data_IF_636432434893
#
_entry.id   IF_636432434893
#
_cell.length_a   1.000
_cell.length_b   1.000
_cell.length_c   1.000
_cell.angle_alpha   90.00
_cell.angle_beta   90.00
_cell.angle_gamma   90.00
#
_symmetry.space_group_name_H-M   'P 1'
#
loop_
_entity.id
_entity.type
_entity.pdbx_description
1 polymer ?
#
# COMPACT_ATOMS: atom_id res chain seq x y z
N UNK A 1 10.70 16.70 1.19
CA UNK A 1 9.54 15.95 2.36
C UNK A 1 9.35 14.63 2.08
N UNK A 2 9.14 13.84 3.16
CA UNK A 2 8.60 11.96 2.81
C UNK A 2 7.68 12.14 3.75
N UNK A 3 6.86 11.13 3.50
CA UNK A 3 5.54 10.94 4.14
C UNK A 3 5.13 9.07 4.26
N UNK A 4 5.12 9.10 4.72
CA UNK A 4 4.11 7.46 5.61
C UNK A 4 2.81 7.89 6.22
N UNK A 5 1.65 7.23 4.83
CA UNK A 5 0.01 7.04 5.60
C UNK A 5 -0.36 5.96 5.34
N UNK A 6 -1.09 5.80 6.16
CA UNK A 6 -1.17 4.28 6.89
C UNK A 6 -2.63 4.59 6.57
N UNK A 7 -3.63 3.96 5.78
CA UNK A 7 -5.49 4.47 6.05
C UNK A 7 -5.87 3.10 6.20
N UNK A 8 -7.11 3.76 7.29
CA UNK A 8 -8.05 2.03 7.47
C UNK A 8 -9.59 3.01 6.59
N UNK A 9 -9.96 2.41 5.18
CA UNK A 9 -11.23 2.56 4.76
C UNK A 9 -12.28 1.52 5.14
N UNK A 10 -13.59 1.80 5.74
CA UNK A 10 -14.82 1.45 6.21
C UNK A 10 -15.96 1.34 5.13
N UNK A 11 -16.43 0.55 5.37
CA UNK A 11 -17.64 0.53 4.23
C UNK A 11 -18.58 -0.50 4.95
N UNK A 12 -19.86 -0.33 4.84
CA UNK A 12 -21.10 -1.19 5.56
C UNK A 12 -20.52 -1.36 6.98
N UNK A 13 -20.15 -0.50 8.00
CA UNK A 13 -19.75 -0.29 9.22
C UNK A 13 -18.73 -0.83 8.92
N UNK A 14 -18.18 -2.48 9.86
CA UNK A 14 -16.73 -2.70 9.83
C UNK A 14 -17.11 -4.39 8.71
N UNK A 15 -18.16 -4.02 8.29
CA UNK A 15 -18.13 -5.28 7.11
C UNK A 15 -16.83 -5.54 6.13
N UNK A 16 -16.27 -4.67 5.48
CA UNK A 16 -15.16 -4.67 4.71
C UNK A 16 -14.46 -3.04 5.08
N UNK A 17 -13.14 -3.56 5.38
CA UNK A 17 -11.95 -2.67 5.63
C UNK A 17 -11.16 -3.49 4.33
N UNK A 18 -10.67 -2.12 3.78
CA UNK A 18 -9.88 -1.58 2.82
C UNK A 18 -8.32 -0.20 3.99
N UNK A 19 -7.38 -1.76 3.74
CA UNK A 19 -5.86 -0.47 4.33
C UNK A 19 -5.19 -0.13 3.30
N UNK A 20 -4.87 1.23 3.06
CA UNK A 20 -3.58 1.62 2.15
C UNK A 20 -2.69 1.78 2.87
N UNK A 21 -0.81 1.25 2.88
CA UNK A 21 -0.38 1.91 2.82
C UNK A 21 0.78 2.76 1.70
N UNK A 22 0.24 4.14 1.84
CA UNK A 22 1.13 5.42 1.20
C UNK A 22 2.58 5.42 1.26
N UNK A 23 2.79 6.08 0.22
CA UNK A 23 4.47 6.91 0.40
C UNK A 23 4.93 7.32 -0.52
N UNK A 24 4.61 8.82 0.22
CA UNK A 24 4.75 10.19 -0.65
C UNK A 24 6.13 11.17 -0.42
N UNK A 25 6.64 11.31 -1.34
CA UNK A 25 7.28 12.00 -1.66
C UNK A 25 6.67 14.00 -2.29
N UNK A 26 7.42 14.75 -1.71
CA UNK A 26 7.26 15.71 -1.83
C UNK A 26 5.68 16.37 -2.21
N UNK A 27 4.64 15.72 -1.90
CA UNK A 27 3.43 15.66 -1.74
C UNK A 27 3.07 14.97 -2.61
N UNK A 28 3.63 14.28 -3.59
CA UNK A 28 3.15 13.15 -4.42
C UNK A 28 3.34 11.81 -4.02
N UNK A 29 2.22 11.07 -4.34
CA UNK A 29 2.12 9.37 -3.95
C UNK A 29 3.15 8.48 -5.11
N UNK A 30 3.62 7.89 -4.36
CA UNK A 30 4.91 7.04 -5.51
C UNK A 30 4.31 5.47 -5.40
N UNK A 31 4.40 4.75 -4.62
CA UNK A 31 3.91 3.77 -4.14
C UNK A 31 2.62 3.58 -3.30
N UNK A 32 1.71 2.66 -3.61
CA UNK A 32 0.95 2.25 -2.34
C UNK A 32 0.45 0.62 -2.50
N UNK A 33 0.83 -0.11 -0.75
CA UNK A 33 -0.34 -1.34 -0.44
C UNK A 33 -1.34 -0.86 -0.61
N UNK A 34 -2.04 -1.68 -1.06
CA UNK A 34 -3.77 -1.58 -1.36
C UNK A 34 -4.36 -3.23 -0.99
N UNK A 35 -4.66 -3.16 -0.17
CA UNK A 35 -5.03 -4.86 0.55
C UNK A 35 -6.19 -5.15 -0.20
N UNK A 36 -7.23 -5.00 -1.11
CA UNK A 36 -8.29 -5.16 -1.88
C UNK A 36 -7.39 -6.20 -3.32
N UNK A 37 -6.01 -5.28 -3.46
CA UNK A 37 -5.31 -6.29 -4.26
C UNK A 37 -4.54 -6.94 -3.74
N UNK A 38 -3.86 -6.80 -2.66
CA UNK A 38 -2.68 -7.51 -1.90
C UNK A 38 -1.75 -7.66 -2.65
N UNK A 39 -1.19 -6.27 -3.01
CA UNK A 39 0.60 -6.23 -3.02
C UNK A 39 0.08 -4.42 -3.05
N UNK A 40 1.91 -3.95 -3.74
CA UNK A 40 2.02 -2.68 -4.00
C UNK A 40 1.94 -2.01 -5.31
N UNK A 41 1.40 -1.09 -5.80
CA UNK A 41 1.16 -0.64 -6.80
C UNK A 41 2.05 0.83 -7.00
N UNK A 42 2.35 0.95 -8.30
CA UNK A 42 3.37 2.01 -8.90
C UNK A 42 2.08 3.17 -9.00
N UNK A 43 1.84 4.17 -8.40
CA UNK A 43 1.29 5.45 -8.29
C UNK A 43 2.16 6.70 -9.72
N UNK A 44 3.67 6.97 -9.58
CA UNK A 44 3.43 7.26 -10.35
C UNK A 44 5.26 6.38 -10.83
N UNK A 45 5.25 6.53 -12.11
CA UNK A 45 6.33 5.85 -13.18
C UNK A 45 7.87 5.78 -12.41
N UNK A 46 8.21 6.77 -10.99
CA UNK A 46 8.86 6.70 -9.93
C UNK A 46 9.38 4.96 -9.58
N UNK A 47 8.05 4.90 -8.65
CA UNK A 47 7.51 4.11 -7.93
C UNK A 47 7.33 2.67 -8.83
N UNK A 48 7.67 2.29 -9.76
CA UNK A 48 7.26 1.39 -10.63
C UNK A 48 8.70 0.44 -9.82
N UNK A 49 9.94 0.67 -9.52
CA UNK A 49 11.23 -0.17 -9.24
C UNK A 49 10.83 -0.60 -8.08
N UNK A 50 10.40 0.51 -7.12
CA UNK A 50 10.17 0.04 -5.95
C UNK A 50 8.71 -0.44 -5.57
N UNK A 51 7.74 -0.65 -5.84
CA UNK A 51 6.68 -1.51 -6.09
C UNK A 51 7.03 -3.06 -6.92
N UNK A 52 8.02 -3.01 -7.77
CA UNK A 52 8.09 -4.00 -8.64
C UNK A 52 9.36 -4.98 -6.99
N UNK A 53 10.37 -4.33 -6.74
CA UNK A 53 10.89 -5.06 -5.96
C UNK A 53 10.33 -5.02 -4.32
N UNK A 54 9.63 -4.54 -3.86
CA UNK A 54 8.37 -4.87 -3.22
C UNK A 54 7.74 -6.11 -2.84
N UNK A 55 7.11 -6.35 -4.06
CA UNK A 55 5.91 -7.28 -4.78
C UNK A 55 7.12 -8.58 -4.64
N UNK A 56 8.20 -8.39 -5.25
CA UNK A 56 9.45 -9.62 -4.95
C UNK A 56 9.69 -10.47 -3.63
N UNK A 57 9.35 -9.12 -2.72
CA UNK A 57 9.54 -9.69 -1.03
C UNK A 57 8.43 -10.43 -0.36
N UNK A 58 7.86 -11.55 -0.69
CA UNK A 58 6.97 -12.43 -0.22
C UNK A 58 6.91 -11.87 1.18
N UNK A 59 8.07 -12.53 2.02
CA UNK A 59 8.00 -12.03 3.69
C UNK A 59 7.36 -10.88 3.81
N UNK A 60 7.44 -9.77 3.01
CA UNK A 60 6.98 -7.98 3.02
C UNK A 60 5.55 -8.25 2.75
N UNK A 61 5.07 -9.06 1.47
CA UNK A 61 3.93 -8.91 1.01
C UNK A 61 2.88 -9.19 1.70
N UNK A 62 3.45 -10.82 2.61
CA UNK A 62 2.44 -11.30 3.58
C UNK A 62 2.25 -10.62 4.93
N UNK A 63 2.96 -9.65 5.31
CA UNK A 63 2.55 -9.63 6.36
C UNK A 63 2.25 -7.70 6.56
N UNK A 64 1.84 -7.09 5.06
CA UNK A 64 0.88 -6.54 4.65
C UNK A 64 -0.61 -6.79 4.65
N UNK A 65 -0.63 -7.85 3.81
CA UNK A 65 -1.83 -8.49 3.73
C UNK A 65 -2.45 -8.66 4.89
N UNK A 66 -1.65 -9.49 5.77
CA UNK A 66 -2.39 -9.88 7.29
C UNK A 66 -2.79 -8.54 8.18
N UNK A 67 -2.65 -7.19 7.66
CA UNK A 67 -3.18 -6.00 8.59
C UNK A 67 -4.21 -5.85 8.53
N UNK A 68 -5.19 -6.69 7.33
CA UNK A 68 -6.91 -6.48 7.70
C UNK A 68 -7.31 -7.88 7.62
N UNK A 69 -6.52 -9.06 8.34
CA UNK A 69 -7.36 -10.43 8.59
C UNK A 69 -7.72 -9.99 9.96
#
# INVERSE_FOLDING_TARGET
LEQLKSECHFSNGTERVRFLQRYIHNGQEDVRFDSDVGEYLAVMERGLQDAKLWNSQEDKLERERAYVD
#
